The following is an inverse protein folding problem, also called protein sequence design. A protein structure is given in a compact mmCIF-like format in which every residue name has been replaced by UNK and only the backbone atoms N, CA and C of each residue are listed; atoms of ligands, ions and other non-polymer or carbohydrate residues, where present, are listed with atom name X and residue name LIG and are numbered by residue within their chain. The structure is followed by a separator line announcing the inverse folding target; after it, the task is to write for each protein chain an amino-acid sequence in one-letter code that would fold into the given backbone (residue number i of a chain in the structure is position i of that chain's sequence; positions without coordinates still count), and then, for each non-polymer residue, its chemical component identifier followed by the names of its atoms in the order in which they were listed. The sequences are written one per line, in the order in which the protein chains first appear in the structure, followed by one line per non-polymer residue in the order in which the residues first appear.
data_IF_865300279350
#
_entry.id   IF_865300279350
#
_cell.length_a   1.000
_cell.length_b   1.000
_cell.length_c   1.000
_cell.angle_alpha   90.00
_cell.angle_beta   90.00
_cell.angle_gamma   90.00
#
_symmetry.space_group_name_H-M   'P 1'
#
loop_
_entity.id
_entity.type
_entity.pdbx_description
1 polymer ?
#
# COMPACT_ATOMS: atom_id res chain seq x y z
N UNK A 1 6.43 3.32 38.50
CA UNK A 1 6.41 1.70 37.70
C UNK A 1 7.19 1.56 36.49
N UNK A 2 7.34 2.11 35.60
CA UNK A 2 7.81 1.49 34.26
C UNK A 2 9.94 1.72 34.40
N UNK A 3 10.08 2.49 35.70
CA UNK A 3 11.49 3.05 35.71
C UNK A 3 12.14 1.91 36.37
N UNK A 4 11.38 1.23 37.40
CA UNK A 4 11.64 0.14 38.61
C UNK A 4 11.62 -0.90 37.66
N UNK A 5 10.84 -1.25 36.85
CA UNK A 5 10.66 -2.33 36.20
C UNK A 5 12.05 -3.23 35.10
N UNK A 6 12.44 -1.44 34.85
CA UNK A 6 13.21 -1.32 34.24
C UNK A 6 14.75 -1.65 34.62
N UNK A 7 14.85 -0.98 35.68
CA UNK A 7 15.84 -0.93 36.89
C UNK A 7 16.15 -2.67 37.18
N UNK A 8 14.74 -3.26 37.38
CA UNK A 8 14.59 -4.96 38.14
C UNK A 8 15.67 -5.48 36.92
N UNK A 9 14.98 -5.58 35.21
CA UNK A 9 15.23 -6.32 34.13
C UNK A 9 16.98 -6.28 34.05
N UNK A 10 17.12 -4.88 34.15
CA UNK A 10 18.51 -4.39 34.01
C UNK A 10 19.82 -5.14 34.68
N UNK A 11 19.40 -4.80 36.09
CA UNK A 11 20.35 -6.04 37.08
C UNK A 11 20.10 -7.19 37.10
N UNK A 12 18.91 -7.75 36.63
CA UNK A 12 18.69 -9.42 36.54
C UNK A 12 19.69 -9.41 35.38
N UNK A 13 20.05 -9.05 34.04
CA UNK A 13 20.61 -9.15 32.80
C UNK A 13 21.94 -9.16 33.31
N UNK A 14 22.50 -8.39 33.99
CA UNK A 14 23.50 -7.82 34.66
C UNK A 14 24.54 -9.21 35.42
N UNK A 15 23.27 -9.53 36.45
CA UNK A 15 23.51 -11.23 37.29
C UNK A 15 23.51 -12.04 36.25
N UNK A 16 22.53 -12.50 35.15
CA UNK A 16 22.96 -13.48 34.20
C UNK A 16 23.92 -13.47 33.62
N UNK A 17 24.35 -12.12 33.01
CA UNK A 17 25.87 -12.28 31.90
C UNK A 17 27.32 -11.98 32.70
N UNK A 18 26.73 -12.02 34.50
CA UNK A 18 28.30 -12.35 34.97
C UNK A 18 28.71 -13.74 35.12
N UNK A 19 27.33 -14.80 35.48
CA UNK A 19 27.62 -16.23 35.55
C UNK A 19 27.99 -16.49 34.00
N UNK A 20 29.27 -17.21 34.09
CA UNK A 20 29.65 -17.48 32.69
C UNK A 20 28.85 -18.72 32.13
N UNK A 21 28.20 -19.38 33.27
CA UNK A 21 27.33 -20.78 31.96
C UNK A 21 25.96 -20.06 31.96
N UNK A 22 25.41 -19.02 32.56
CA UNK A 22 24.69 -18.92 31.89
C UNK A 22 24.65 -18.21 30.50
N UNK A 23 25.93 -17.30 30.97
CA UNK A 23 26.57 -16.59 29.56
C UNK A 23 26.36 -17.45 28.35
N UNK A 24 27.00 -18.42 28.48
CA UNK A 24 26.74 -19.00 27.53
C UNK A 24 25.63 -19.92 27.01
N UNK A 25 25.11 -20.14 27.70
CA UNK A 25 24.00 -20.77 27.78
C UNK A 25 22.66 -19.77 26.84
N UNK A 26 22.72 -18.11 27.08
CA UNK A 26 22.43 -17.61 26.39
C UNK A 26 23.24 -17.15 24.76
N UNK A 27 24.23 -17.23 24.86
CA UNK A 27 25.15 -17.33 23.28
C UNK A 27 24.62 -18.31 22.67
N UNK A 28 24.49 -19.71 23.01
CA UNK A 28 24.16 -20.49 22.12
C UNK A 28 22.43 -20.81 22.05
N UNK A 29 21.77 -19.58 22.79
CA UNK A 29 20.18 -19.36 22.38
C UNK A 29 20.44 -18.55 20.95
N UNK A 30 21.32 -17.26 21.22
CA UNK A 30 21.52 -16.80 20.09
C UNK A 30 21.85 -16.96 18.99
N UNK A 31 22.81 -18.04 19.06
CA UNK A 31 23.20 -18.49 17.73
C UNK A 31 21.92 -19.49 17.39
N UNK A 32 21.69 -20.38 17.90
CA UNK A 32 20.52 -21.15 17.59
C UNK A 32 19.27 -20.31 16.45
N UNK A 33 19.07 -19.45 17.54
CA UNK A 33 18.20 -18.33 16.58
C UNK A 33 18.69 -17.60 15.41
N UNK A 34 19.64 -17.31 15.12
CA UNK A 34 20.67 -16.87 14.32
C UNK A 34 20.61 -17.80 13.12
N UNK A 35 20.88 -19.15 12.96
CA UNK A 35 21.33 -20.04 12.38
C UNK A 35 19.61 -20.12 12.07
N UNK A 36 18.46 -20.43 12.45
CA UNK A 36 16.97 -20.70 12.15
C UNK A 36 16.38 -19.25 11.55
N UNK A 37 17.09 -17.91 11.65
CA UNK A 37 17.08 -17.41 11.03
C UNK A 37 17.57 -16.69 9.47
N UNK A 38 19.05 -17.00 9.83
CA UNK A 38 19.37 -17.53 8.25
C UNK A 38 18.89 -18.31 7.39
N UNK A 39 18.54 -19.73 7.98
CA UNK A 39 18.14 -20.81 7.53
C UNK A 39 16.39 -19.97 6.80
N UNK A 40 15.87 -19.86 7.46
CA UNK A 40 14.33 -19.26 7.24
C UNK A 40 14.93 -18.04 5.60
N UNK A 41 15.69 -17.00 6.00
CA UNK A 41 16.20 -16.16 4.78
C UNK A 41 16.71 -17.06 3.61
N UNK A 42 17.38 -17.76 3.49
CA UNK A 42 17.46 -18.71 2.69
C UNK A 42 16.84 -19.46 1.88
N UNK A 43 15.89 -20.27 2.50
CA UNK A 43 14.88 -20.60 2.22
C UNK A 43 13.65 -19.51 1.45
N UNK A 44 13.73 -18.17 1.91
CA UNK A 44 13.11 -17.45 1.26
C UNK A 44 13.60 -17.20 0.00
N UNK A 45 14.80 -16.42 0.13
CA UNK A 45 15.89 -16.37 -1.79
C UNK A 45 15.31 -17.78 -2.16
N UNK A 46 15.38 -18.83 -2.39
CA UNK A 46 15.44 -19.84 -2.61
C UNK A 46 13.66 -19.74 -3.30
N UNK A 47 12.80 -19.85 -2.39
CA UNK A 47 11.59 -19.83 -2.89
C UNK A 47 11.14 -18.25 -3.80
N UNK A 48 11.44 -16.79 -3.86
CA UNK A 48 11.91 -16.04 -4.46
C UNK A 48 12.43 -16.36 -5.72
N UNK A 49 13.37 -16.76 -5.75
CA UNK A 49 14.48 -17.54 -6.88
C UNK A 49 13.52 -18.40 -7.88
N UNK A 50 12.56 -19.17 -6.95
CA UNK A 50 11.95 -20.03 -7.70
C UNK A 50 10.45 -19.33 -8.28
N UNK A 51 9.90 -17.98 -8.15
CA UNK A 51 9.02 -17.43 -8.32
C UNK A 51 9.48 -16.72 -9.51
N UNK A 52 10.79 -15.72 -9.40
CA UNK A 52 11.02 -15.55 -10.75
C UNK A 52 11.62 -16.18 -12.03
N UNK A 53 11.79 -17.69 -11.59
CA UNK A 53 11.87 -18.80 -12.71
C UNK A 53 10.30 -18.78 -13.29
N UNK A 54 9.69 -19.06 -12.59
CA UNK A 54 8.08 -18.85 -12.96
C UNK A 54 7.73 -18.04 -13.89
N UNK A 55 8.03 -16.84 -13.39
CA UNK A 55 7.74 -15.48 -14.08
C UNK A 55 8.16 -15.19 -15.86
N UNK A 56 9.68 -16.16 -15.51
CA UNK A 56 10.09 -15.89 -16.48
C UNK A 56 9.85 -17.49 -17.40
N UNK A 57 8.48 -18.16 -17.44
CA UNK A 57 7.98 -19.11 -17.57
C UNK A 57 8.81 -20.33 -17.87
N UNK A 58 9.79 -20.72 -17.00
CA UNK A 58 11.01 -21.45 -16.98
C UNK A 58 11.01 -21.92 -15.52
N UNK A 59 10.01 -23.13 -15.36
CA UNK A 59 9.79 -24.16 -14.11
C UNK A 59 10.60 -25.31 -14.28
N UNK A 60 11.51 -25.21 -13.05
CA UNK A 60 12.65 -26.11 -12.81
C UNK A 60 12.07 -27.22 -11.75
N UNK A 61 12.46 -28.26 -11.75
CA UNK A 61 11.56 -29.40 -10.68
C UNK A 61 12.10 -28.86 -9.41
N UNK A 62 10.97 -29.10 -8.66
CA UNK A 62 10.98 -28.81 -7.30
C UNK A 62 10.48 -27.13 -6.77
N UNK A 63 10.62 -26.26 -7.84
CA UNK A 63 10.28 -25.30 -7.91
C UNK A 63 8.75 -25.26 -7.27
N UNK A 64 7.95 -26.43 -7.51
CA UNK A 64 6.58 -26.16 -7.28
C UNK A 64 6.06 -26.82 -5.98
N UNK A 65 7.65 -27.51 -5.13
CA UNK A 65 7.14 -27.90 -3.58
C UNK A 65 7.51 -26.50 -3.07
N UNK A 66 8.94 -26.04 -3.29
CA UNK A 66 8.82 -24.51 -2.99
C UNK A 66 7.43 -23.73 -2.82
N UNK A 67 6.77 -23.61 -3.85
CA UNK A 67 5.83 -22.50 -3.67
C UNK A 67 4.49 -23.03 -3.11
N UNK A 68 4.23 -24.08 -3.31
CA UNK A 68 3.07 -25.00 -2.78
C UNK A 68 2.50 -24.90 -1.47
N UNK A 69 3.72 -24.20 -0.51
CA UNK A 69 2.87 -23.65 0.63
C UNK A 69 2.77 -22.64 0.68
N UNK A 70 2.84 -21.69 -0.18
CA UNK A 70 2.39 -20.16 -0.49
C UNK A 70 0.83 -20.10 -1.48
N UNK A 71 0.94 -21.29 -2.10
CA UNK A 71 -0.32 -21.45 -2.92
C UNK A 71 -1.60 -21.92 -2.45
N UNK A 72 -1.28 -22.39 -1.25
CA UNK A 72 -2.47 -23.15 0.15
C UNK A 72 -3.21 -21.90 0.88
N UNK A 73 -2.32 -20.37 0.66
CA UNK A 73 -2.41 -19.71 1.60
C UNK A 73 -2.97 -18.29 0.38
N UNK A 74 -2.81 -18.79 -0.94
CA UNK A 74 -3.20 -17.13 -1.55
C UNK A 74 -4.61 -16.91 -1.55
N UNK A 75 -5.01 -16.02 -1.20
CA UNK A 75 -5.99 -15.24 -0.80
C UNK A 75 -6.77 -15.57 -2.26
N UNK A 76 -8.25 -15.44 -2.17
CA UNK A 76 -8.96 -15.78 -3.55
C UNK A 76 -8.99 -14.26 -4.18
N UNK A 77 -8.81 -15.28 -5.44
CA UNK A 77 -8.13 -14.26 -6.78
C UNK A 77 -9.17 -13.74 -7.31
N UNK A 78 -8.93 -12.43 -7.94
CA UNK A 78 -9.73 -11.46 -8.49
C UNK A 78 -10.97 -12.07 -9.04
N UNK A 79 -10.61 -13.04 -9.69
CA UNK A 79 -11.86 -13.61 -10.50
C UNK A 79 -12.88 -14.89 -9.72
N UNK A 80 -11.89 -15.15 -8.70
CA UNK A 80 -12.79 -16.26 -7.63
C UNK A 80 -13.53 -15.34 -7.26
N UNK A 81 -13.99 -13.43 -6.45
CA UNK A 81 -14.51 -13.24 -6.01
C UNK A 81 -15.68 -12.49 -6.57
N UNK A 82 -15.34 -12.61 -7.91
CA UNK A 82 -15.65 -12.25 -8.76
C UNK A 82 -17.04 -12.74 -9.56
N UNK A 83 -16.65 -13.93 -9.32
CA UNK A 83 -18.08 -15.19 -9.85
C UNK A 83 -18.51 -15.77 -8.70
N UNK A 84 -17.67 -16.00 -7.56
CA UNK A 84 -18.96 -15.91 -6.11
C UNK A 84 -20.24 -14.99 -6.11
N UNK A 85 -21.42 -15.22 -7.03
CA UNK A 85 -22.19 -14.21 -6.70
C UNK A 85 -23.10 -14.52 -4.94
N UNK A 86 -23.42 -13.23 -4.39
CA UNK A 86 -23.80 -13.36 -3.51
C UNK A 86 -25.13 -14.42 -3.09
N UNK A 87 -25.40 -15.18 -2.41
CA UNK A 87 -26.52 -16.17 -2.19
C UNK A 87 -27.70 -15.63 -2.89
N UNK A 88 -27.92 -16.29 -3.94
CA UNK A 88 -29.25 -15.51 -4.04
C UNK A 88 -30.56 -15.47 -2.99
N UNK A 89 -31.25 -14.32 -3.29
CA UNK A 89 -32.21 -14.12 -2.23
C UNK A 89 -33.43 -14.93 -2.45
N UNK A 90 -33.65 -16.31 -2.21
CA UNK A 90 -34.96 -17.04 -1.64
C UNK A 90 -35.94 -15.86 -1.86
N UNK A 91 -36.92 -16.26 -2.43
CA UNK A 91 -38.09 -15.18 -2.75
C UNK A 91 -39.10 -15.40 -1.44
N UNK A 92 -39.21 -14.55 -0.78
CA UNK A 92 -39.43 -13.93 0.88
C UNK A 92 -38.60 -13.55 1.93
N UNK A 93 -37.35 -13.17 1.80
CA UNK A 93 -36.39 -13.08 2.30
C UNK A 93 -36.03 -11.14 2.54
N UNK A 94 -36.17 -10.33 3.74
CA UNK A 94 -36.82 -9.10 3.51
C UNK A 94 -35.93 -8.36 3.17
N UNK A 95 -36.39 -7.12 2.25
CA UNK A 95 -35.21 -6.40 1.55
C UNK A 95 -34.71 -5.32 2.79
N UNK A 96 -33.19 -6.01 3.11
CA UNK A 96 -32.54 -4.67 3.82
C UNK A 96 -32.40 -3.19 3.03
N UNK A 97 -33.03 -2.36 3.63
CA UNK A 97 -32.69 -1.14 3.40
C UNK A 97 -31.26 -0.77 3.82
N UNK A 98 -30.14 -0.63 3.28
CA UNK A 98 -28.97 0.06 3.85
C UNK A 98 -29.43 1.15 4.20
N UNK A 99 -29.05 1.81 5.09
CA UNK A 99 -28.94 3.40 5.88
C UNK A 99 -28.00 3.85 4.68
N UNK A 100 -28.17 4.49 2.97
CA UNK A 100 -27.24 5.52 2.64
C UNK A 100 -27.94 6.70 2.98
N UNK A 101 -27.39 7.20 4.14
CA UNK A 101 -27.69 8.86 4.35
C UNK A 101 -26.14 9.37 2.90
N UNK A 102 -26.63 9.22 2.12
CA UNK A 102 -25.92 10.17 1.41
C UNK A 102 -26.31 11.53 1.52
N UNK A 103 -25.82 12.39 1.90
CA UNK A 103 -26.25 13.57 2.12
C UNK A 103 -26.13 14.17 0.97
N UNK A 104 -27.16 14.55 0.23
CA UNK A 104 -27.93 15.19 -1.19
C UNK A 104 -26.98 16.52 -1.51
N UNK A 105 -25.44 15.80 -2.11
CA UNK A 105 -24.74 16.52 -2.64
C UNK A 105 -25.48 16.88 -3.87
N UNK A 106 -25.86 18.06 -4.32
CA UNK A 106 -26.31 19.00 -5.35
C UNK A 106 -25.24 18.47 -6.65
N UNK A 107 -25.35 17.27 -7.41
CA UNK A 107 -25.50 16.88 -8.55
C UNK A 107 -25.40 18.00 -9.34
N UNK A 108 -24.01 18.20 -10.12
CA UNK A 108 -24.06 19.55 -11.55
C UNK A 108 -25.13 19.04 -12.14
N UNK A 109 -26.07 19.77 -12.71
CA UNK A 109 -26.53 19.66 -13.86
C UNK A 109 -25.49 18.78 -14.81
N UNK A 110 -26.31 17.56 -15.52
CA UNK A 110 -25.63 16.80 -16.52
C UNK A 110 -25.53 17.53 -17.75
N UNK A 111 -24.60 18.23 -17.57
CA UNK A 111 -23.82 18.90 -19.12
C UNK A 111 -23.26 17.68 -19.95
N UNK A 112 -23.85 17.43 -21.30
CA UNK A 112 -23.54 16.66 -21.94
C UNK A 112 -21.88 16.25 -22.23
N UNK A 113 -21.03 17.20 -21.25
CA UNK A 113 -19.53 17.15 -20.84
C UNK A 113 -19.30 15.89 -20.10
N UNK A 114 -18.95 14.78 -20.38
CA UNK A 114 -18.31 13.74 -19.66
C UNK A 114 -17.01 13.83 -18.80
N UNK A 115 -17.39 14.35 -17.69
CA UNK A 115 -16.44 15.11 -16.36
C UNK A 115 -15.62 13.95 -16.32
N UNK A 116 -14.43 13.51 -16.55
CA UNK A 116 -14.12 12.34 -16.61
C UNK A 116 -12.94 12.14 -14.86
N UNK A 117 -13.88 11.75 -14.25
CA UNK A 117 -13.72 12.08 -11.94
C UNK A 117 -11.94 11.25 -12.21
N UNK A 118 -11.55 12.12 -11.73
CA UNK A 118 -10.21 11.98 -11.01
C UNK A 118 -9.48 10.69 -10.50
N UNK A 119 -10.35 9.50 -10.53
CA UNK A 119 -10.25 8.25 -10.03
C UNK A 119 -10.38 6.78 -11.34
N UNK A 120 -11.20 8.01 -12.20
CA UNK A 120 -11.22 6.78 -13.62
C UNK A 120 -10.08 7.11 -14.90
N UNK A 121 -8.73 8.16 -14.69
CA UNK A 121 -7.61 8.38 -15.80
C UNK A 121 -6.79 7.32 -15.54
N UNK A 122 -6.41 6.74 -16.42
CA UNK A 122 -5.09 5.85 -16.32
C UNK A 122 -3.76 6.95 -15.71
N UNK A 123 -2.75 6.25 -15.29
CA UNK A 123 -1.22 6.99 -14.84
C UNK A 123 -0.92 8.03 -16.59
N UNK A 124 -0.86 8.06 -17.42
CA UNK A 124 -0.86 7.70 -18.83
C UNK A 124 -1.54 9.48 -19.15
N UNK A 125 -2.86 9.12 -18.75
CA UNK A 125 -4.08 10.42 -19.02
C UNK A 125 -3.96 11.19 -17.55
N UNK A 126 -3.78 10.81 -17.22
CA UNK A 126 -3.24 11.51 -15.64
C UNK A 126 -1.62 12.48 -15.73
N UNK A 127 -0.87 12.08 -16.25
CA UNK A 127 0.45 12.75 -16.65
C UNK A 127 0.17 13.48 -17.77
N UNK A 128 -0.84 13.72 -18.67
CA UNK A 128 -0.88 14.20 -20.04
C UNK A 128 -1.54 15.36 -19.46
N UNK A 129 -2.46 15.21 -18.80
CA UNK A 129 -3.71 16.37 -18.34
C UNK A 129 -2.45 17.07 -17.27
N UNK A 130 -1.88 16.89 -16.77
CA UNK A 130 -0.87 17.59 -15.56
C UNK A 130 -0.23 18.38 -16.12
N UNK A 131 0.24 17.90 -17.46
CA UNK A 131 1.34 18.27 -18.76
C UNK A 131 0.47 19.95 -19.08
N UNK A 132 -0.65 19.47 -19.73
CA UNK A 132 -1.77 20.80 -19.86
C UNK A 132 -2.05 21.67 -19.09
N UNK A 133 -2.49 21.40 -18.02
CA UNK A 133 -3.10 22.14 -16.92
C UNK A 133 -1.47 23.10 -16.67
N UNK A 134 -0.63 22.51 -16.48
CA UNK A 134 0.89 23.12 -15.90
C UNK A 134 1.16 24.58 -16.99
N UNK A 135 1.13 23.81 -18.69
CA UNK A 135 0.87 25.14 -19.38
C UNK A 135 -0.29 26.28 -19.65
N UNK A 136 -1.10 25.79 -19.44
CA UNK A 136 -2.33 26.71 -18.95
C UNK A 136 -2.24 27.68 -17.70
N UNK A 137 -1.68 27.48 -16.81
CA UNK A 137 -1.57 27.93 -15.58
C UNK A 137 -0.69 28.99 -15.96
N UNK A 138 0.38 28.63 -16.59
CA UNK A 138 1.85 29.75 -16.71
C UNK A 138 1.28 30.58 -18.08
N UNK A 139 0.57 30.17 -18.55
CA UNK A 139 -0.12 31.38 -19.68
C UNK A 139 -0.74 32.37 -18.52
N UNK A 140 -1.96 31.88 -18.05
CA UNK A 140 -2.98 32.50 -17.22
C UNK A 140 -1.90 33.49 -16.20
N UNK A 141 -0.69 33.02 -15.39
CA UNK A 141 -0.16 33.66 -14.51
C UNK A 141 0.69 34.70 -15.11
N UNK A 142 1.18 34.33 -16.92
CA UNK A 142 1.35 35.61 -17.79
C UNK A 142 0.62 36.87 -18.12
N UNK A 143 -0.82 36.11 -18.45
CA UNK A 143 -1.88 37.57 -18.85
C UNK A 143 -1.75 38.30 -17.40
N UNK A 144 -2.36 37.45 -16.24
CA UNK A 144 -2.40 38.27 -15.08
C UNK A 144 -1.21 39.35 -15.14
N UNK A 145 -0.02 39.09 -14.45
CA UNK A 145 1.12 39.86 -14.74
C UNK A 145 0.97 41.13 -15.59
N UNK A 146 0.73 40.65 -17.09
CA UNK A 146 0.93 41.94 -18.32
C UNK A 146 -0.27 42.72 -17.61
N UNK A 147 -1.85 42.17 -17.13
CA UNK A 147 -2.92 43.22 -16.67
C UNK A 147 -2.86 43.75 -15.23
N UNK A 148 -1.98 43.31 -14.10
CA UNK A 148 -1.34 43.84 -13.07
C UNK A 148 -0.63 45.31 -13.72
N UNK A 149 0.61 45.14 -14.52
CA UNK A 149 1.22 46.24 -15.40
C UNK A 149 1.25 47.31 -16.00
N UNK A 150 -0.41 47.21 -16.27
CA UNK A 150 -0.91 48.12 -17.00
C UNK A 150 -1.81 49.22 -15.99
N UNK A 151 -2.28 47.98 -15.20
CA UNK A 151 -2.93 48.41 -13.96
C UNK A 151 -1.83 49.80 -13.20
N UNK A 152 -1.26 48.79 -12.98
CA UNK A 152 -0.17 50.31 -11.92
C UNK A 152 0.49 51.60 -12.54
N UNK A 153 0.64 51.37 -14.92
CA UNK A 153 0.92 52.40 -14.67
C UNK A 153 0.19 53.43 -15.18
N UNK A 154 -1.41 53.19 -15.26
CA UNK A 154 -2.82 53.76 -15.42
C UNK A 154 -2.55 54.33 -14.10
N UNK A 155 -2.60 53.74 -12.74
CA UNK A 155 -2.98 55.08 -11.48
C UNK A 155 -1.69 55.91 -11.77
N UNK A 156 -0.91 55.80 -12.21
CA UNK A 156 0.50 56.50 -12.03
C UNK A 156 0.27 57.75 -13.14
N UNK A 157 -0.99 57.42 -13.85
CA UNK A 157 -1.19 58.96 -14.55
C UNK A 157 -1.82 59.43 -14.45
N UNK A 158 -2.89 59.27 -13.07
CA UNK A 158 -3.94 60.21 -12.75
C UNK A 158 -3.94 60.91 -11.67
#
# INVERSE_FOLDING_TARGET
MAAENMKKKLNKAFKDLQDPDKRKALDDKIELKEEQDAFKAELKAMREAAQWRRLQGISMDGDDILLAEMDAKAAPTRDEWMTTLPPERKPGGVVVVFPCEQERLVRPQRTDEVIPVAWTNTPSERAQKAKMSYLEAYNEAAALASNEQENNSNVILQ
#
